data_IF_763243900450
#
_entry.id   IF_763243900450
#
_cell.length_a   1.000
_cell.length_b   1.000
_cell.length_c   1.000
_cell.angle_alpha   90.00
_cell.angle_beta   90.00
_cell.angle_gamma   90.00
#
_symmetry.space_group_name_H-M   'P 1'
#
loop_
_entity.id
_entity.type
_entity.pdbx_description
1 polymer ?
#
# COMPACT_ATOMS: atom_id res chain seq x y z
N UNK A 1 15.50 6.59 12.82
CA UNK A 1 14.09 6.03 11.88
C UNK A 1 13.22 5.50 12.54
N UNK A 2 12.25 5.84 11.95
CA UNK A 2 10.98 5.10 12.59
C UNK A 2 10.70 3.86 12.81
N UNK A 3 10.17 3.74 13.79
CA UNK A 3 9.38 1.59 13.63
C UNK A 3 8.38 1.87 12.65
N UNK A 4 8.06 0.75 11.86
CA UNK A 4 6.80 0.33 11.30
C UNK A 4 6.36 -1.20 11.44
N UNK A 5 5.27 -1.44 10.63
CA UNK A 5 4.14 -2.61 10.77
C UNK A 5 3.68 -2.68 9.26
N UNK A 6 4.36 -3.16 8.55
CA UNK A 6 3.51 -2.94 6.96
C UNK A 6 3.10 -4.44 7.08
N UNK A 7 1.85 -4.50 6.18
CA UNK A 7 1.42 -5.64 5.82
C UNK A 7 1.28 -5.38 4.22
N UNK A 8 2.01 -6.76 4.05
CA UNK A 8 1.77 -6.79 2.02
C UNK A 8 0.12 -7.72 2.25
N UNK A 9 -0.80 -7.05 1.54
CA UNK A 9 -1.83 -7.68 1.44
C UNK A 9 -1.92 -8.43 -0.15
N UNK A 10 -2.00 -9.83 -0.21
CA UNK A 10 -1.97 -10.70 -1.36
C UNK A 10 -3.25 -11.64 -1.60
N UNK A 11 -3.10 -12.02 -2.61
CA UNK A 11 -4.88 -12.93 -2.85
C UNK A 11 -4.48 -13.15 -4.35
N UNK A 12 -5.78 -14.27 -4.45
CA UNK A 12 -6.52 -14.78 -5.69
C UNK A 12 -6.65 -13.89 -6.99
N UNK A 13 -6.64 -14.04 -7.82
CA UNK A 13 -7.63 -13.48 -8.91
C UNK A 13 -7.88 -14.11 -10.21
N UNK A 14 -9.62 -15.06 -9.99
CA UNK A 14 -9.86 -15.53 -10.23
C UNK A 14 -10.73 -14.75 -11.92
N UNK A 15 -9.66 -14.73 -12.72
CA UNK A 15 -9.98 -13.84 -14.32
C UNK A 15 -10.38 -14.73 -15.06
N UNK A 16 -11.02 -14.99 -16.31
CA UNK A 16 -11.22 -16.01 -17.66
C UNK A 16 -10.60 -16.75 -17.59
N UNK A 17 -9.30 -16.18 -17.75
CA UNK A 17 -7.85 -17.24 -17.89
C UNK A 17 -7.57 -17.99 -17.02
N UNK A 18 -7.57 -17.95 -15.60
CA UNK A 18 -7.39 -18.31 -14.74
C UNK A 18 -7.77 -19.39 -13.91
N UNK A 19 -9.39 -19.39 -14.30
CA UNK A 19 -10.63 -20.12 -14.32
C UNK A 19 -10.01 -21.11 -15.10
N UNK A 20 -9.65 -21.42 -16.37
CA UNK A 20 -9.45 -22.53 -17.24
C UNK A 20 -8.29 -22.91 -17.18
N UNK A 21 -7.34 -22.49 -16.10
CA UNK A 21 -5.92 -23.29 -16.20
C UNK A 21 -6.17 -23.58 -14.50
N UNK A 22 -6.72 -23.09 -13.67
CA UNK A 22 -6.54 -23.59 -11.95
C UNK A 22 -7.74 -23.79 -11.40
N UNK A 23 -7.91 -24.40 -10.41
CA UNK A 23 -8.91 -24.91 -9.18
C UNK A 23 -8.95 -24.57 -8.11
N UNK A 24 -10.00 -24.59 -7.30
CA UNK A 24 -9.74 -24.91 -6.11
C UNK A 24 -8.87 -25.71 -4.94
N UNK A 25 -8.54 -26.71 -5.72
CA UNK A 25 -7.36 -27.60 -5.31
C UNK A 25 -6.05 -26.92 -5.60
N UNK A 26 -5.50 -26.64 -6.60
CA UNK A 26 -4.72 -25.79 -8.13
C UNK A 26 -5.13 -24.28 -7.88
N UNK A 27 -4.56 -23.49 -6.58
CA UNK A 27 -4.85 -22.30 -7.11
C UNK A 27 -3.98 -20.97 -8.08
N UNK A 28 -4.53 -20.32 -8.70
CA UNK A 28 -3.54 -19.11 -9.37
C UNK A 28 -2.55 -18.91 -8.21
N UNK A 29 -1.40 -18.59 -8.73
CA UNK A 29 -0.39 -17.65 -7.91
C UNK A 29 -0.79 -16.25 -7.46
N UNK A 30 -0.62 -16.12 -6.43
CA UNK A 30 -1.03 -15.26 -5.42
C UNK A 30 -0.37 -13.62 -6.14
N UNK A 31 -1.39 -12.50 -6.20
CA UNK A 31 -0.57 -11.26 -6.53
C UNK A 31 -1.19 -10.32 -5.69
N UNK A 32 -0.15 -9.47 -5.31
CA UNK A 32 -0.76 -8.33 -4.67
C UNK A 32 -1.94 -7.76 -4.50
N UNK A 33 -2.79 -7.48 -3.90
CA UNK A 33 -3.63 -6.68 -4.00
C UNK A 33 -3.93 -5.25 -3.19
N UNK A 34 -3.10 -5.03 -2.04
CA UNK A 34 -3.06 -3.70 -1.35
C UNK A 34 -1.74 -3.98 -0.46
N UNK A 35 -1.38 -2.66 0.09
CA UNK A 35 -1.01 -2.73 1.26
C UNK A 35 -1.42 -2.09 2.67
N UNK A 36 -0.64 -2.44 3.52
CA UNK A 36 -1.24 -1.77 5.17
C UNK A 36 0.34 -1.52 5.83
N UNK A 37 0.42 0.13 5.85
CA UNK A 37 1.70 0.90 6.32
C UNK A 37 0.84 0.64 7.56
N UNK A 38 1.49 0.91 8.72
CA UNK A 38 1.75 1.83 9.77
C UNK A 38 3.14 2.24 10.40
N UNK A 39 2.84 3.27 10.57
CA UNK A 39 4.50 3.67 10.72
C UNK A 39 4.10 4.73 12.27
N UNK A 40 5.49 4.30 13.14
CA UNK A 40 5.72 5.09 14.40
C UNK A 40 6.00 6.62 14.43
N UNK A 41 5.49 7.33 14.94
CA UNK A 41 6.08 8.36 15.10
C UNK A 41 5.74 9.30 16.77
N UNK A 42 6.01 8.04 17.47
CA UNK A 42 5.36 8.86 18.88
C UNK A 42 6.16 9.70 19.44
N UNK A 43 7.62 10.43 19.06
CA UNK A 43 8.45 11.48 19.37
C UNK A 43 8.41 13.02 18.37
N UNK A 44 7.79 12.95 17.63
CA UNK A 44 7.54 14.16 17.02
C UNK A 44 7.49 15.27 17.59
N UNK A 45 8.19 16.06 17.45
CA UNK A 45 8.28 18.01 17.95
C UNK A 45 6.86 18.12 17.70
N UNK A 46 7.05 18.44 16.14
CA UNK A 46 5.63 18.78 16.50
C UNK A 46 4.47 18.08 16.46
N UNK A 47 3.94 17.58 17.29
CA UNK A 47 2.57 16.81 16.90
C UNK A 47 1.08 17.19 16.44
N UNK A 48 1.30 18.43 15.86
CA UNK A 48 0.32 18.64 15.00
C UNK A 48 1.06 18.69 13.72
N UNK A 49 1.99 18.68 13.30
CA UNK A 49 2.61 18.56 12.26
C UNK A 49 1.85 17.07 11.57
N UNK A 50 1.43 16.69 10.53
CA UNK A 50 1.21 15.42 10.30
C UNK A 50 2.02 14.86 8.75
N UNK A 51 2.25 13.62 9.32
CA UNK A 51 3.55 12.54 8.12
C UNK A 51 2.97 12.98 6.90
N UNK A 52 3.52 13.56 6.34
CA UNK A 52 3.09 12.96 4.56
C UNK A 52 3.59 12.13 3.85
N UNK A 53 2.82 11.57 2.39
CA UNK A 53 3.52 10.50 1.89
C UNK A 53 3.87 11.00 -0.01
N UNK A 54 4.67 10.51 -0.67
CA UNK A 54 4.95 10.88 -2.32
C UNK A 54 5.35 9.40 -2.77
N UNK A 55 4.19 9.40 -3.79
CA UNK A 55 4.49 7.71 -4.68
C UNK A 55 5.10 8.29 -5.82
N UNK A 56 6.50 7.73 -6.00
CA UNK A 56 7.13 8.60 -7.65
C UNK A 56 7.30 6.61 -8.29
N UNK A 57 7.30 6.99 -9.36
CA UNK A 57 7.08 5.46 -10.31
C UNK A 57 8.66 5.27 -10.45
N UNK A 58 9.40 4.01 -10.55
CA UNK A 58 10.41 3.81 -10.67
C UNK A 58 11.14 3.78 -12.40
N UNK A 59 11.92 5.03 -12.61
CA UNK A 59 12.20 5.53 -13.87
C UNK A 59 12.80 3.78 -14.61
N UNK A 60 13.21 3.13 -13.94
CA UNK A 60 13.96 1.73 -14.64
C UNK A 60 12.99 0.24 -14.78
N UNK A 61 11.83 0.13 -14.22
CA UNK A 61 10.65 -0.49 -13.67
C UNK A 61 9.32 0.29 -13.35
N UNK A 62 8.44 0.38 -14.34
CA UNK A 62 7.16 0.90 -14.86
C UNK A 62 6.09 0.09 -13.61
N UNK A 63 6.50 -1.08 -13.34
CA UNK A 63 5.40 -2.36 -12.65
C UNK A 63 5.63 -1.86 -11.44
N UNK A 64 6.74 -1.10 -10.17
CA UNK A 64 6.75 -0.24 -9.59
C UNK A 64 7.26 0.86 -9.46
N UNK A 65 6.69 1.48 -7.94
CA UNK A 65 7.19 2.76 -7.46
C UNK A 65 7.42 3.09 -5.81
N UNK A 66 8.26 3.95 -5.63
CA UNK A 66 8.88 4.46 -4.65
C UNK A 66 8.09 5.44 -3.74
N UNK A 67 6.67 4.77 -2.17
CA UNK A 67 6.05 5.13 -1.52
C UNK A 67 7.11 5.64 -0.52
N UNK A 68 7.39 7.29 -0.54
CA UNK A 68 8.25 7.74 0.69
C UNK A 68 7.23 8.48 1.40
N UNK A 69 7.51 8.57 2.90
CA UNK A 69 7.08 8.88 3.82
C UNK A 69 7.97 10.28 4.46
N UNK A 70 7.46 11.20 4.73
CA UNK A 70 8.06 12.16 5.23
C UNK A 70 7.55 12.24 6.50
N UNK A 71 7.97 12.94 8.07
CA UNK A 71 7.34 13.34 9.12
C UNK A 71 8.30 14.67 9.71
N UNK A 72 9.02 14.79 9.21
CA UNK A 72 9.75 15.87 9.70
C UNK A 72 10.56 15.47 10.92
N UNK A 73 11.58 16.75 11.88
CA UNK A 73 12.02 16.30 13.07
C UNK A 73 11.31 15.54 14.07
N UNK A 74 12.30 14.29 14.88
CA UNK A 74 13.26 13.79 14.51
C UNK A 74 13.67 12.93 13.43
N UNK A 75 12.43 12.33 12.82
CA UNK A 75 12.67 11.19 12.09
C UNK A 75 13.38 11.22 10.93
N UNK A 76 13.89 10.62 10.30
CA UNK A 76 14.24 10.67 9.15
C UNK A 76 13.16 9.97 7.54
N UNK A 77 13.24 10.60 6.36
CA UNK A 77 12.25 9.74 5.67
C UNK A 77 12.18 8.59 5.54
N UNK A 78 11.65 7.42 5.39
CA UNK A 78 11.27 6.08 5.36
C UNK A 78 10.58 6.36 3.48
N UNK A 79 11.26 5.08 2.71
CA UNK A 79 10.75 4.61 1.64
C UNK A 79 10.56 3.39 1.56
N UNK A 80 9.25 2.66 0.56
CA UNK A 80 9.52 1.56 0.20
C UNK A 80 8.86 0.97 -1.23
N UNK A 81 9.17 0.22 -2.24
CA UNK A 81 9.13 -0.27 -2.82
C UNK A 81 7.68 -0.85 -2.98
N UNK A 82 7.13 -0.93 -3.98
CA UNK A 82 5.52 -1.39 -4.11
C UNK A 82 4.97 -1.21 -5.69
N UNK A 83 3.83 -2.00 -5.67
CA UNK A 83 3.33 -2.41 -7.31
C UNK A 83 3.11 -1.28 -7.53
N UNK A 84 2.73 -0.67 -8.46
CA UNK A 84 2.57 0.67 -9.44
C UNK A 84 1.24 0.36 -10.07
N UNK A 85 0.10 0.25 -9.25
CA UNK A 85 -1.26 0.53 -9.46
C UNK A 85 -2.37 1.03 -8.90
N UNK A 86 -3.49 1.42 -9.81
CA UNK A 86 -3.99 2.62 -9.04
C UNK A 86 -5.06 1.98 -8.02
N UNK A 87 -5.15 2.89 -6.49
CA UNK A 87 -5.14 2.97 -5.83
C UNK A 87 -6.88 2.88 -5.63
N UNK A 88 -7.66 2.22 -4.72
CA UNK A 88 -9.00 1.97 -4.42
C UNK A 88 -8.71 3.14 -3.28
N UNK A 89 -9.08 4.26 -3.34
CA UNK A 89 -9.43 5.26 -2.44
C UNK A 89 -10.77 5.43 -1.39
N UNK A 90 -11.71 4.13 -1.96
CA UNK A 90 -13.48 4.24 -1.11
C UNK A 90 -13.25 3.88 0.38
N UNK A 91 -13.38 4.16 1.62
CA UNK A 91 -13.09 4.06 2.79
C UNK A 91 -14.16 2.64 2.52
N UNK A 92 -15.50 2.33 2.48
CA UNK A 92 -15.93 1.35 2.10
C UNK A 92 -15.04 0.37 1.86
N UNK A 93 -14.10 -0.16 0.51
CA UNK A 93 -12.81 -0.74 0.58
C UNK A 93 -12.16 -0.50 1.30
N UNK A 94 -12.16 -0.18 2.22
CA UNK A 94 -10.53 -0.53 3.19
C UNK A 94 -9.55 0.47 2.62
N UNK A 95 -9.46 1.99 2.06
CA UNK A 95 -8.89 2.50 2.33
C UNK A 95 -8.68 3.68 3.51
N UNK A 96 -7.62 3.78 4.10
CA UNK A 96 -7.45 4.60 5.13
C UNK A 96 -5.79 5.74 4.91
N UNK A 97 -5.87 6.35 5.19
CA UNK A 97 -4.84 7.37 5.22
C UNK A 97 -4.96 8.68 6.58
N UNK A 98 -4.79 8.21 7.74
CA UNK A 98 -4.40 8.94 8.74
C UNK A 98 -3.78 9.04 9.39
N UNK A 99 -3.42 10.14 10.59
CA UNK A 99 -2.50 10.27 11.38
C UNK A 99 -3.03 10.35 13.31
N UNK A 100 -2.90 9.44 14.12
CA UNK A 100 -3.49 9.08 15.21
C UNK A 100 -2.76 8.60 16.46
N UNK A 101 -2.70 8.92 17.37
CA UNK A 101 -1.85 8.41 18.63
C UNK A 101 -0.53 8.21 18.15
N UNK A 102 0.48 9.44 17.27
CA UNK A 102 1.63 9.10 16.34
C UNK A 102 1.55 7.89 15.94
N UNK A 103 0.75 7.26 15.41
CA UNK A 103 1.17 6.50 14.16
C UNK A 103 0.08 6.80 13.00
N UNK A 104 1.05 6.75 11.68
CA UNK A 104 0.75 6.87 10.43
C UNK A 104 0.18 5.60 9.65
N UNK A 105 -1.13 5.85 9.36
CA UNK A 105 -1.80 4.53 8.75
C UNK A 105 -2.23 4.84 7.23
N UNK A 106 -1.02 4.04 6.44
CA UNK A 106 -1.73 4.23 4.96
C UNK A 106 -1.85 2.86 4.44
N UNK A 107 -3.40 2.75 4.39
CA UNK A 107 -4.09 1.32 3.69
C UNK A 107 -4.65 1.56 2.46
N UNK A 108 -4.21 0.51 1.93
CA UNK A 108 -5.03 0.66 0.46
C UNK A 108 -5.12 -0.76 -0.21
N UNK A 109 -5.80 -0.38 -0.99
CA UNK A 109 -5.94 -1.78 -2.28
C UNK A 109 -6.08 -1.40 -3.44
N UNK A 110 -5.44 -2.22 -4.58
CA UNK A 110 -5.44 -1.70 -5.53
C UNK A 110 -6.87 -1.92 -6.04
N UNK A 111 -7.32 -1.05 -7.43
CA UNK A 111 -8.22 -1.31 -7.71
C UNK A 111 -8.64 -2.61 -8.57
N UNK A 112 -9.68 -2.95 -8.82
CA UNK A 112 -10.48 -4.22 -9.56
C UNK A 112 -11.00 -3.90 -10.88
N UNK A 113 -10.49 -4.23 -11.83
CA UNK A 113 -10.35 -3.93 -13.05
C UNK A 113 -11.71 -5.27 -13.21
N UNK A 114 -12.97 -5.24 -13.40
CA UNK A 114 -14.28 -6.32 -13.87
C UNK A 114 -14.23 -6.02 -15.28
N UNK A 115 -13.39 -6.66 -16.37
CA UNK A 115 -13.57 -7.06 -17.39
C UNK A 115 -14.94 -7.36 -17.81
N UNK A 116 -16.64 -6.58 -18.32
CA UNK A 116 -17.68 -6.43 -19.15
C UNK A 116 -17.12 -6.53 -20.58
N UNK A 117 -18.41 -7.81 -20.64
CA UNK A 117 -18.18 -7.99 -22.68
C UNK A 117 -19.52 -7.24 -22.64
#
# INVERSE_FOLDING_TARGET
KPRFFNRVHTGFEWNKYNQTHYDFDNPPPKIVQGYKFNIFYPDLIDKRSTPEYFLEACADNKDFAILRFHAGPPYEDIAFKIVNREWEYSHRHGFRCQFANGIFQLWFHFKRYRYRR
#
